data_IF_494748344501
#
_entry.id   IF_494748344501
#
_cell.length_a   1.000
_cell.length_b   1.000
_cell.length_c   1.000
_cell.angle_alpha   90.00
_cell.angle_beta   90.00
_cell.angle_gamma   90.00
#
_symmetry.space_group_name_H-M   'P 1'
#
loop_
_entity.id
_entity.type
_entity.pdbx_description
1 polymer ?
#
# COMPACT_ATOMS: atom_id res chain seq x y z
N UNK A 1 -2.64 -12.87 -4.23
CA UNK A 1 -1.53 -12.34 -3.09
C UNK A 1 -2.79 -11.65 -1.93
N UNK A 2 -2.49 -12.27 -0.57
CA UNK A 2 -3.51 -11.55 0.73
C UNK A 2 -2.21 -10.74 1.04
N UNK A 3 -3.06 -9.17 0.91
CA UNK A 3 -2.25 -8.09 1.42
C UNK A 3 -2.61 -8.04 2.81
N UNK A 4 -1.85 -7.97 4.14
CA UNK A 4 -2.35 -7.87 5.62
C UNK A 4 -2.45 -6.97 6.25
N UNK A 5 -2.75 -5.35 5.34
CA UNK A 5 -3.05 -4.16 5.73
C UNK A 5 -4.23 -4.49 6.97
N UNK A 6 -4.17 -3.38 7.99
CA UNK A 6 -5.77 -3.09 9.03
C UNK A 6 -6.39 -2.03 8.09
N UNK A 7 -7.19 -2.34 8.57
CA UNK A 7 -8.35 -1.14 7.88
C UNK A 7 -7.45 0.51 8.07
N UNK A 8 -7.35 0.60 9.32
CA UNK A 8 -6.46 2.58 9.73
C UNK A 8 -5.38 2.48 8.87
N UNK A 9 -4.53 1.19 8.36
CA UNK A 9 -3.61 1.07 7.25
C UNK A 9 -3.81 1.56 5.93
N UNK A 10 -5.30 0.55 5.28
CA UNK A 10 -5.80 1.05 4.14
C UNK A 10 -6.27 2.50 3.88
N UNK A 11 -6.73 3.23 4.78
CA UNK A 11 -7.46 4.73 5.17
C UNK A 11 -6.10 5.70 4.45
N UNK A 12 -4.75 5.53 5.62
CA UNK A 12 -3.42 5.80 5.21
C UNK A 12 -3.22 6.06 4.16
N UNK A 13 -2.73 4.82 2.87
CA UNK A 13 -2.56 4.51 1.68
C UNK A 13 -3.62 5.26 1.06
N UNK A 14 -4.83 5.69 1.10
CA UNK A 14 -5.85 5.63 0.29
C UNK A 14 -5.58 7.75 0.39
N UNK A 15 -4.91 8.20 1.67
CA UNK A 15 -4.79 9.46 1.85
C UNK A 15 -3.87 9.84 1.15
N UNK A 16 -2.63 8.88 1.03
CA UNK A 16 -1.45 9.09 0.11
C UNK A 16 -1.83 9.31 -1.26
N UNK A 17 -2.67 8.59 -1.93
CA UNK A 17 -2.99 9.10 -3.23
C UNK A 17 -4.45 8.87 -3.14
N UNK A 18 -4.92 10.40 -3.29
CA UNK A 18 -6.36 10.93 -3.49
C UNK A 18 -6.51 10.48 -4.82
N UNK A 19 -6.07 10.63 -6.03
CA UNK A 19 -6.43 10.85 -7.46
C UNK A 19 -5.18 9.75 -7.97
N UNK A 20 -6.15 8.59 -8.94
CA UNK A 20 -5.29 8.11 -9.63
C UNK A 20 -4.39 9.04 -10.85
N UNK A 21 -4.11 8.16 -11.54
CA UNK A 21 -3.06 9.48 -12.83
C UNK A 21 -2.95 8.16 -13.98
N UNK A 22 -3.50 7.05 -13.62
CA UNK A 22 -3.13 5.68 -14.40
C UNK A 22 -4.00 4.58 -13.92
N UNK A 23 -4.62 3.81 -15.36
CA UNK A 23 -5.97 2.55 -14.98
C UNK A 23 -5.25 1.84 -13.84
N UNK A 24 -4.25 1.51 -13.89
CA UNK A 24 -3.80 0.34 -12.62
C UNK A 24 -3.89 1.18 -11.15
N UNK A 25 -3.73 2.16 -11.29
CA UNK A 25 -3.42 3.07 -10.13
C UNK A 25 -5.09 2.96 -9.85
N UNK A 26 -6.19 3.22 -10.52
CA UNK A 26 -7.64 3.86 -10.36
C UNK A 26 -8.03 2.20 -9.53
N UNK A 27 -7.51 0.72 -10.28
CA UNK A 27 -7.79 0.06 -9.59
C UNK A 27 -7.62 -0.57 -8.42
N UNK A 28 -6.41 -0.27 -8.02
CA UNK A 28 -5.88 0.01 -6.96
C UNK A 28 -6.50 0.27 -6.32
N UNK A 29 -6.79 1.69 -6.25
CA UNK A 29 -7.63 2.60 -5.47
C UNK A 29 -8.96 2.04 -4.92
N UNK A 30 -9.81 1.37 -5.30
CA UNK A 30 -11.17 0.61 -5.54
C UNK A 30 -10.87 -0.17 -4.90
N UNK A 31 -9.73 -1.38 -5.05
CA UNK A 31 -10.14 -2.39 -4.50
C UNK A 31 -9.66 -2.10 -2.79
N UNK A 32 -8.94 -1.00 -2.68
CA UNK A 32 -8.63 -0.50 -1.34
C UNK A 32 -9.88 -0.05 -0.71
N UNK A 33 -10.97 0.91 -1.59
CA UNK A 33 -12.40 1.37 -1.03
C UNK A 33 -12.88 0.14 -0.81
N UNK A 34 -13.09 -0.82 -1.55
CA UNK A 34 -13.74 -1.87 -1.47
C UNK A 34 -13.24 -3.28 0.00
N UNK A 35 -12.17 -3.16 0.14
CA UNK A 35 -11.66 -3.51 1.47
C UNK A 35 -12.09 -2.91 3.06
N UNK A 36 -12.10 -1.86 2.56
CA UNK A 36 -12.89 -1.10 3.66
C UNK A 36 -14.22 -0.92 3.98
N UNK A 37 -14.92 -1.07 2.56
CA UNK A 37 -16.79 -1.20 2.97
C UNK A 37 -17.21 -2.83 3.18
N UNK A 38 -16.59 -3.42 2.59
CA UNK A 38 -17.25 -5.28 2.80
C UNK A 38 -16.07 -5.46 4.02
N UNK A 39 -15.49 -5.27 4.49
CA UNK A 39 -14.38 -5.55 5.50
C UNK A 39 -13.88 -7.02 5.05
N UNK A 40 -13.34 -7.11 3.50
CA UNK A 40 -13.16 -8.23 3.13
C UNK A 40 -11.88 -8.22 2.87
N UNK A 41 -10.79 -9.19 2.81
CA UNK A 41 -9.79 -9.36 3.08
C UNK A 41 -8.98 -8.91 1.80
N UNK A 42 -7.67 -8.36 1.54
CA UNK A 42 -7.10 -6.89 0.49
C UNK A 42 -6.67 -7.81 -0.20
N UNK A 43 -6.54 -8.27 -1.62
CA UNK A 43 -6.97 -9.17 -2.66
C UNK A 43 -5.85 -8.39 -3.95
N UNK A 44 -4.46 -8.59 -3.87
CA UNK A 44 -3.50 -8.11 -4.85
C UNK A 44 -2.73 -8.52 -5.57
N UNK A 45 -2.52 -8.50 -7.24
CA UNK A 45 -1.71 -8.81 -8.13
C UNK A 45 -0.24 -8.53 -7.68
N UNK A 46 0.69 -8.93 -7.55
CA UNK A 46 1.76 -8.53 -7.50
C UNK A 46 2.25 -7.17 -7.93
N UNK A 47 2.09 -6.92 -9.34
CA UNK A 47 1.78 -5.55 -9.62
C UNK A 47 1.32 -4.31 -9.03
N UNK A 48 0.10 -4.69 -8.56
CA UNK A 48 -0.64 -4.08 -7.38
C UNK A 48 -0.22 -3.66 -6.51
N UNK A 49 0.39 -4.41 -5.37
CA UNK A 49 1.41 -4.55 -4.24
C UNK A 49 2.53 -3.59 -4.76
N UNK A 50 2.93 -3.53 -5.53
CA UNK A 50 4.28 -2.56 -6.58
C UNK A 50 3.61 -1.56 -5.98
N UNK A 51 2.69 -1.08 -7.06
CA UNK A 51 2.31 0.11 -6.85
C UNK A 51 1.56 0.99 -5.45
N UNK A 52 1.00 0.33 -4.64
CA UNK A 52 0.93 0.46 -3.05
C UNK A 52 2.58 0.41 -2.67
N UNK A 53 3.73 -0.10 -2.68
CA UNK A 53 4.82 0.09 -2.38
C UNK A 53 5.28 1.25 -2.84
N UNK A 54 5.40 1.39 -4.25
CA UNK A 54 5.83 2.63 -4.75
C UNK A 54 5.11 4.01 -4.02
N UNK A 55 3.80 3.81 -3.64
CA UNK A 55 3.26 5.22 -2.89
C UNK A 55 3.75 5.31 -1.86
N UNK A 56 4.18 4.57 -0.78
CA UNK A 56 4.37 4.43 0.58
C UNK A 56 5.68 4.83 0.42
N UNK A 57 6.58 4.22 -0.48
CA UNK A 57 8.19 5.23 -0.49
C UNK A 57 8.57 6.19 -0.95
N UNK A 58 7.28 6.64 -1.86
CA UNK A 58 7.15 8.12 -2.43
C UNK A 58 6.45 9.11 -1.30
N UNK A 59 5.86 8.37 -0.18
CA UNK A 59 5.40 9.40 0.91
C UNK A 59 6.21 9.56 2.07
N UNK A 60 7.19 8.75 2.04
CA UNK A 60 8.29 8.39 3.26
C UNK A 60 9.49 9.94 2.53
N UNK A 61 10.12 9.29 0.92
CA UNK A 61 10.76 9.78 0.81
C UNK A 61 10.63 11.22 0.33
N UNK A 62 9.18 11.91 0.21
CA UNK A 62 8.92 13.14 0.23
C UNK A 62 8.90 13.99 1.43
N UNK A 63 8.30 13.25 2.39
CA UNK A 63 8.25 13.86 3.99
C UNK A 63 9.58 13.94 4.65
N UNK A 64 10.75 12.77 4.58
CA UNK A 64 11.52 12.84 5.67
C UNK A 64 12.65 13.69 4.79
N UNK A 65 12.90 13.74 3.40
CA UNK A 65 14.48 14.24 3.00
C UNK A 65 15.53 13.00 3.23
N UNK A 66 15.35 11.85 2.95
CA UNK A 66 16.11 11.13 3.36
C UNK A 66 16.86 10.51 4.50
N UNK A 67 15.92 11.04 5.73
CA UNK A 67 16.32 10.59 6.67
C UNK A 67 14.94 9.69 7.60
N UNK A 68 14.81 8.20 8.40
CA UNK A 68 14.47 7.83 9.15
C UNK A 68 13.10 7.68 9.45
N UNK A 69 12.40 7.16 9.01
CA UNK A 69 10.35 6.95 9.31
C UNK A 69 10.08 7.60 10.51
N UNK A 70 9.45 8.14 10.45
CA UNK A 70 9.30 8.84 12.01
C UNK A 70 7.53 8.47 12.47
N UNK A 71 7.18 7.68 11.58
CA UNK A 71 5.58 7.53 11.77
C UNK A 71 5.88 5.71 12.09
N UNK A 72 5.42 5.26 12.60
CA UNK A 72 5.32 3.95 13.26
C UNK A 72 4.69 3.01 12.10
N UNK A 73 3.09 4.01 11.77
CA UNK A 73 1.90 3.07 10.70
C UNK A 73 2.62 2.99 9.58
N UNK A 74 3.73 4.41 9.08
CA UNK A 74 3.98 3.90 7.74
C UNK A 74 5.12 2.72 7.62
N UNK A 75 5.92 3.01 8.38
CA UNK A 75 6.80 2.02 8.44
C UNK A 75 6.35 0.58 8.67
N UNK A 76 4.67 0.33 9.14
CA UNK A 76 4.28 -1.16 9.46
C UNK A 76 3.98 -1.34 7.76
N UNK A 77 3.05 -0.77 7.06
CA UNK A 77 2.66 -0.61 5.61
C UNK A 77 3.69 -1.15 5.32
N UNK A 78 4.98 -0.60 4.89
CA UNK A 78 6.18 -0.52 4.10
C UNK A 78 6.48 -2.03 4.16
N UNK A 79 6.97 -2.32 5.38
CA UNK A 79 7.46 -3.88 5.88
C UNK A 79 6.28 -5.18 5.51
N UNK A 80 5.14 -4.55 5.47
CA UNK A 80 4.35 -5.61 5.49
C UNK A 80 4.20 -6.00 3.80
N UNK A 81 3.96 -4.88 3.40
CA UNK A 81 4.14 -4.92 1.60
C UNK A 81 5.60 -5.38 1.06
N UNK A 82 7.06 -4.88 1.46
CA UNK A 82 7.67 -5.81 1.20
C UNK A 82 7.90 -6.85 1.66
N UNK A 83 7.89 -7.69 2.72
CA UNK A 83 7.18 -9.20 3.03
C UNK A 83 6.47 -9.90 2.09
N UNK A 84 4.99 -9.40 1.72
CA UNK A 84 4.48 -9.82 0.93
C UNK A 84 5.14 -10.59 -0.70
N UNK A 85 6.11 -9.02 -1.03
CA UNK A 85 6.70 -8.78 -2.55
C UNK A 85 7.69 -9.50 -2.32
N UNK A 86 8.46 -10.37 -1.59
CA UNK A 86 9.23 -11.09 -1.04
C UNK A 86 9.24 -12.16 -1.29
N UNK A 87 8.05 -12.78 -0.46
CA UNK A 87 7.09 -14.06 -0.63
C UNK A 87 6.41 -14.64 -1.94
N UNK A 88 6.22 -13.32 -3.13
CA UNK A 88 5.88 -13.86 -4.12
C UNK A 88 7.07 -13.90 -5.29
N UNK A 89 8.21 -13.31 -4.81
CA UNK A 89 9.50 -13.66 -5.74
C UNK A 89 9.63 -15.06 -5.63
N UNK A 90 9.31 -15.75 -4.66
CA UNK A 90 10.35 -17.02 -4.38
C UNK A 90 9.07 -17.91 -4.67
N UNK A 91 7.71 -17.67 -5.29
CA UNK A 91 6.72 -18.70 -5.54
C UNK A 91 6.74 -18.73 -7.24
#
# INVERSE_FOLDING_TARGET
>A
MDIPLTRREIEFVIGWKQKAFWPDEERVLKKLRRALESEEALRMSRLQAQIVFGWAEDQVSGHYGGGQVGNPEEQSIIDKLRGVLEESARS
#
